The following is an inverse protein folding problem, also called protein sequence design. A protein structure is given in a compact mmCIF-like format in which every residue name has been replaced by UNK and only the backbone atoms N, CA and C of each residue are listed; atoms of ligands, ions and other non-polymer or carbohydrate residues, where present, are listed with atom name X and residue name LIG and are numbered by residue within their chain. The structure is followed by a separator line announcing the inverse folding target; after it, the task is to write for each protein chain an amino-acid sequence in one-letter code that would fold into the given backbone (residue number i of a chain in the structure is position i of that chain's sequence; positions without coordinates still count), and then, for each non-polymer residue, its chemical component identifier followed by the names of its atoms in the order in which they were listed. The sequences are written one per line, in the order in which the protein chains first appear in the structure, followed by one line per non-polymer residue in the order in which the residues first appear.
data_IF_165945905300
#
_entry.id   IF_165945905300
#
_cell.length_a   1.000
_cell.length_b   1.000
_cell.length_c   1.000
_cell.angle_alpha   90.00
_cell.angle_beta   90.00
_cell.angle_gamma   90.00
#
_symmetry.space_group_name_H-M   'P 1'
#
loop_
_entity.id
_entity.type
_entity.pdbx_description
1 polymer ?
#
# COMPACT_ATOMS: atom_id res chain seq x y z
N UNK A 1 -50.14 75.64 -38.40
CA UNK A 1 -49.30 75.57 -39.18
C UNK A 1 -48.01 76.79 -38.30
N UNK A 2 -46.97 75.75 -38.19
CA UNK A 2 -45.90 76.76 -37.42
C UNK A 2 -44.53 76.22 -38.00
N UNK A 3 -44.19 77.62 -38.42
CA UNK A 3 -42.96 78.66 -38.49
C UNK A 3 -41.24 77.46 -38.75
N UNK A 4 -41.13 77.68 -39.19
CA UNK A 4 -39.36 78.07 -39.75
C UNK A 4 -38.45 77.37 -39.17
N UNK A 5 -37.59 76.66 -40.38
CA UNK A 5 -36.14 76.50 -40.29
C UNK A 5 -34.72 76.95 -39.46
N UNK A 6 -34.19 76.65 -38.78
CA UNK A 6 -32.64 76.98 -38.39
C UNK A 6 -31.59 75.87 -39.38
N UNK A 7 -30.75 77.36 -39.49
CA UNK A 7 -29.65 76.03 -40.18
C UNK A 7 -28.29 75.87 -38.54
N UNK A 8 -28.15 75.14 -38.70
CA UNK A 8 -26.71 74.72 -38.03
C UNK A 8 -25.64 73.81 -38.79
N UNK A 9 -24.77 74.54 -38.61
CA UNK A 9 -23.32 74.82 -39.20
C UNK A 9 -22.60 73.52 -38.07
N UNK A 10 -22.59 72.12 -39.00
CA UNK A 10 -21.04 71.39 -38.51
C UNK A 10 -20.35 71.58 -38.50
N UNK A 11 -19.26 71.26 -37.79
CA UNK A 11 -17.65 71.81 -37.72
C UNK A 11 -16.96 70.20 -37.31
N UNK A 12 -16.04 70.25 -38.05
CA UNK A 12 -15.32 69.19 -38.31
C UNK A 12 -14.44 68.89 -37.36
N UNK A 13 -14.51 67.84 -36.34
CA UNK A 13 -13.66 67.78 -35.46
C UNK A 13 -12.87 65.96 -35.55
N UNK A 14 -11.45 66.24 -36.30
CA UNK A 14 -10.67 65.30 -36.62
C UNK A 14 -10.52 64.66 -35.18
N UNK A 15 -10.19 63.51 -34.30
CA UNK A 15 -9.87 62.81 -33.53
C UNK A 15 -9.32 61.68 -33.76
N UNK A 16 -7.92 61.84 -33.87
CA UNK A 16 -6.54 60.91 -34.20
C UNK A 16 -6.84 59.30 -33.05
N UNK A 17 -7.09 58.74 -34.07
CA UNK A 17 -7.15 57.04 -33.42
C UNK A 17 -5.78 56.79 -32.66
N UNK A 18 -5.67 56.53 -31.62
CA UNK A 18 -4.56 55.80 -30.56
C UNK A 18 -5.09 54.26 -30.00
N UNK A 19 -4.36 53.72 -31.77
CA UNK A 19 -4.69 51.71 -31.54
C UNK A 19 -3.74 51.54 -30.23
N UNK A 20 -4.51 51.07 -29.24
CA UNK A 20 -3.50 50.78 -28.04
C UNK A 20 -3.87 49.43 -28.40
N UNK A 21 -2.51 48.30 -28.60
CA UNK A 21 -2.43 46.76 -29.10
C UNK A 21 -2.62 46.35 -27.61
N UNK A 22 -3.63 45.59 -28.12
CA UNK A 22 -3.99 44.76 -26.06
C UNK A 22 -3.37 43.21 -26.42
N UNK A 23 -1.87 43.77 -26.61
CA UNK A 23 -1.38 42.31 -26.20
C UNK A 23 -1.65 41.27 -25.30
N UNK A 24 -2.70 40.63 -25.90
CA UNK A 24 -2.97 39.31 -25.34
C UNK A 24 -1.74 38.43 -24.91
N UNK A 25 -1.71 38.41 -24.11
CA UNK A 25 -0.83 37.31 -23.43
C UNK A 25 -1.24 35.98 -23.19
N UNK A 26 -0.62 35.03 -24.15
CA UNK A 26 -1.69 33.83 -23.83
C UNK A 26 -0.71 33.07 -22.38
N UNK A 27 -2.02 33.27 -21.59
CA UNK A 27 -1.91 32.23 -20.38
C UNK A 27 -1.60 31.15 -20.93
N UNK A 28 0.02 30.29 -20.80
CA UNK A 28 0.03 29.08 -20.39
C UNK A 28 -0.27 28.29 -19.58
N UNK A 29 -1.86 27.94 -19.68
CA UNK A 29 -2.56 26.85 -18.67
C UNK A 29 -1.74 25.78 -18.52
N UNK A 30 -0.62 25.53 -17.49
CA UNK A 30 -0.21 24.46 -16.59
C UNK A 30 -1.32 23.37 -16.92
N UNK A 31 -1.24 22.38 -17.57
CA UNK A 31 -1.77 21.28 -17.74
C UNK A 31 -1.77 20.79 -16.43
N UNK A 32 -2.48 20.17 -15.47
CA UNK A 32 -2.40 19.34 -13.96
C UNK A 32 -1.57 18.77 -14.75
N UNK A 33 0.07 18.64 -14.07
CA UNK A 33 0.95 17.10 -14.06
C UNK A 33 -0.46 15.86 -13.40
N UNK A 34 -0.51 14.91 -14.19
CA UNK A 34 -1.38 13.91 -14.03
C UNK A 34 -0.04 13.09 -12.37
N UNK A 35 -0.99 13.61 -11.38
CA UNK A 35 -0.68 12.84 -10.40
C UNK A 35 -0.77 11.95 -10.18
N UNK A 36 0.79 11.24 -10.03
CA UNK A 36 1.18 9.64 -10.26
C UNK A 36 0.43 9.15 -8.85
N UNK A 37 -1.12 8.16 -10.07
CA UNK A 37 -1.62 7.55 -9.24
C UNK A 37 -1.14 6.79 -8.24
N UNK A 38 -1.31 6.92 -7.04
CA UNK A 38 -0.98 5.88 -5.54
C UNK A 38 -1.08 4.38 -5.87
N UNK A 39 -0.39 3.38 -6.31
CA UNK A 39 -0.59 2.17 -6.54
C UNK A 39 0.31 1.36 -5.03
N UNK A 40 -1.55 0.77 -4.68
CA UNK A 40 -1.09 0.24 -3.43
C UNK A 40 -0.57 -1.81 -3.05
N UNK A 41 0.21 -1.60 -3.14
CA UNK A 41 1.30 -3.15 -2.68
C UNK A 41 0.34 -3.71 -1.73
N UNK A 42 0.47 -3.47 -0.36
CA UNK A 42 -0.08 -3.83 1.00
C UNK A 42 -0.54 -3.40 1.60
N UNK A 43 -1.31 -3.28 3.06
CA UNK A 43 -1.83 -2.93 3.74
C UNK A 43 -0.59 -1.36 4.54
N UNK A 44 0.76 -2.33 4.60
CA UNK A 44 1.50 -1.06 5.03
C UNK A 44 2.63 -0.51 3.90
N UNK A 45 2.35 -0.57 2.19
CA UNK A 45 2.77 -0.05 1.64
C UNK A 45 2.22 0.26 0.64
N UNK A 46 2.86 1.70 0.57
CA UNK A 46 2.14 2.67 -1.00
C UNK A 46 3.09 2.81 -1.98
N UNK A 47 3.14 2.63 -2.86
CA UNK A 47 4.41 3.15 -4.49
C UNK A 47 3.51 4.86 -5.00
N UNK A 48 3.66 5.80 -5.13
CA UNK A 48 4.18 6.98 -5.56
C UNK A 48 5.51 7.28 -6.94
N UNK A 49 4.62 7.16 -8.01
CA UNK A 49 5.62 6.97 -9.39
C UNK A 49 6.70 5.81 -9.15
N UNK A 50 8.01 5.99 -9.04
CA UNK A 50 8.97 5.23 -9.08
C UNK A 50 9.53 4.60 -7.66
N UNK A 51 8.78 5.44 -6.47
CA UNK A 51 9.05 5.32 -5.11
C UNK A 51 8.03 4.42 -4.29
N UNK A 52 8.47 3.56 -3.82
CA UNK A 52 8.23 2.84 -2.69
C UNK A 52 7.98 3.27 -1.25
N UNK A 53 6.52 3.63 -0.65
CA UNK A 53 6.80 4.36 0.77
C UNK A 53 6.69 2.83 1.67
N UNK A 54 7.27 2.32 2.37
CA UNK A 54 6.83 1.65 3.51
C UNK A 54 5.91 3.05 4.65
N UNK A 55 4.74 2.24 5.19
CA UNK A 55 4.08 3.37 6.11
C UNK A 55 4.72 3.50 7.56
N UNK A 56 5.33 4.85 8.13
CA UNK A 56 5.81 4.26 9.16
C UNK A 56 5.00 4.40 10.26
N UNK A 57 5.43 3.95 11.52
CA UNK A 57 5.32 3.58 12.84
C UNK A 57 4.24 2.38 13.02
N UNK A 58 3.84 1.31 11.59
CA UNK A 58 3.16 0.59 12.06
C UNK A 58 3.40 -0.88 11.38
N UNK A 59 2.93 -1.70 11.77
CA UNK A 59 3.06 -3.30 11.25
C UNK A 59 1.76 -3.82 10.70
N UNK A 60 1.57 -3.66 9.37
CA UNK A 60 0.47 -4.73 8.82
C UNK A 60 0.56 -5.96 8.22
N UNK A 61 -0.48 -6.20 8.19
CA UNK A 61 -0.78 -7.65 8.10
C UNK A 61 -0.04 -7.95 6.05
N UNK A 62 0.28 -9.13 5.59
CA UNK A 62 0.78 -9.32 4.83
C UNK A 62 -0.38 -9.81 3.89
N UNK A 63 -0.16 -9.40 2.11
CA UNK A 63 -1.18 -9.65 1.62
C UNK A 63 -2.05 -11.19 1.54
N UNK A 64 -0.85 -12.48 2.02
CA UNK A 64 -1.03 -13.01 1.95
C UNK A 64 -1.75 -14.10 3.26
N UNK A 65 -1.53 -13.33 4.66
CA UNK A 65 -1.60 -13.58 5.97
C UNK A 65 -3.49 -13.67 6.20
N UNK A 66 -3.45 -14.94 6.55
CA UNK A 66 -4.92 -15.42 7.22
C UNK A 66 -5.49 -15.13 8.59
N UNK A 67 -6.11 -14.91 8.84
CA UNK A 67 -6.57 -14.50 10.43
C UNK A 67 -8.29 -15.24 10.71
N UNK A 68 -8.37 -15.44 12.04
CA UNK A 68 -10.14 -15.77 12.64
C UNK A 68 -10.37 -15.05 13.19
N UNK A 69 -11.81 -14.53 12.21
CA UNK A 69 -12.83 -13.96 13.21
C UNK A 69 -13.47 -14.32 14.36
N UNK A 70 -13.97 -13.56 14.36
CA UNK A 70 -15.40 -13.86 15.94
C UNK A 70 -16.43 -15.17 15.80
N UNK A 71 -16.52 -15.56 14.57
CA UNK A 71 -16.91 -16.46 14.33
C UNK A 71 -16.20 -18.05 14.04
N UNK A 72 -15.48 -17.44 14.28
CA UNK A 72 -14.07 -18.92 14.34
C UNK A 72 -14.10 -19.16 13.08
N UNK A 73 -14.17 -18.48 11.81
CA UNK A 73 -14.04 -18.58 10.04
C UNK A 73 -12.64 -18.20 10.04
N UNK A 74 -12.07 -18.76 9.27
CA UNK A 74 -10.72 -18.12 8.54
C UNK A 74 -11.21 -16.82 7.02
N UNK A 75 -10.15 -16.17 7.46
CA UNK A 75 -10.30 -15.01 6.37
C UNK A 75 -9.20 -14.59 5.86
N UNK A 76 -9.26 -13.90 4.58
CA UNK A 76 -7.70 -13.31 4.03
C UNK A 76 -7.69 -11.61 5.21
N UNK A 77 -7.16 -11.73 5.85
CA UNK A 77 -6.98 -10.34 6.92
C UNK A 77 -6.25 -9.43 6.07
N UNK A 78 -4.83 -9.94 5.16
CA UNK A 78 -3.56 -9.23 4.77
C UNK A 78 -4.33 -8.58 3.80
N UNK A 79 -5.27 -9.26 2.75
CA UNK A 79 -6.27 -8.86 1.50
C UNK A 79 -7.00 -7.61 2.62
N UNK A 80 -8.13 -7.61 3.11
CA UNK A 80 -8.80 -6.89 3.67
C UNK A 80 -8.12 -5.91 4.03
N UNK A 81 -6.94 -5.57 4.78
CA UNK A 81 -6.10 -4.49 5.19
C UNK A 81 -6.15 -3.67 3.98
N UNK A 82 -5.06 -4.46 2.46
CA UNK A 82 -4.80 -3.65 1.38
C UNK A 82 -6.17 -3.09 1.17
N UNK A 83 -7.27 -3.80 1.10
CA UNK A 83 -8.43 -3.15 0.39
C UNK A 83 -8.74 -1.84 1.64
N UNK A 84 -9.08 -1.78 2.63
CA UNK A 84 -9.36 -0.75 3.09
C UNK A 84 -8.32 0.07 3.32
N UNK A 85 -6.87 0.03 3.21
CA UNK A 85 -6.53 0.79 2.53
C UNK A 85 -6.58 1.83 1.35
N UNK A 86 -6.75 0.97 0.79
CA UNK A 86 -7.41 1.58 -1.15
C UNK A 86 -8.92 2.42 -0.92
N UNK A 87 -9.48 1.84 -0.09
CA UNK A 87 -11.35 2.53 0.38
C UNK A 87 -10.53 3.92 0.99
N UNK A 88 -9.91 3.70 2.24
CA UNK A 88 -9.41 5.55 2.87
C UNK A 88 -9.10 6.08 1.62
N UNK A 89 -8.22 5.70 0.80
CA UNK A 89 -7.52 6.90 -0.37
C UNK A 89 -8.52 6.81 -0.99
N UNK A 90 -9.55 5.91 -1.62
CA UNK A 90 -10.52 6.11 -2.46
C UNK A 90 -10.20 7.51 -3.66
N UNK A 91 -8.66 6.94 -4.22
CA UNK A 91 -8.51 7.53 -5.58
C UNK A 91 -7.56 9.31 -5.26
N UNK A 92 -7.78 9.17 -4.37
CA UNK A 92 -7.76 10.42 -3.89
C UNK A 92 -5.90 10.79 -3.90
N UNK A 93 -5.18 11.94 -4.22
CA UNK A 93 -3.96 12.48 -4.24
C UNK A 93 -3.46 12.33 -2.75
N UNK A 94 -2.50 11.43 -2.61
CA UNK A 94 -1.46 11.11 -1.33
C UNK A 94 -0.10 12.15 -1.52
N UNK A 95 0.27 12.60 -0.39
CA UNK A 95 1.28 13.00 -0.33
C UNK A 95 2.35 12.31 0.91
N UNK A 96 3.33 12.10 0.19
CA UNK A 96 4.28 11.28 1.43
C UNK A 96 5.37 11.74 2.04
N UNK A 97 5.86 12.11 3.15
CA UNK A 97 7.13 13.34 3.69
C UNK A 97 7.96 11.86 3.87
N UNK A 98 8.76 11.74 3.41
CA UNK A 98 9.96 11.09 3.19
C UNK A 98 10.84 11.03 4.09
N UNK A 99 10.78 9.98 5.33
CA UNK A 99 11.98 10.38 6.39
C UNK A 99 12.84 9.28 6.19
N UNK A 100 13.11 8.56 5.19
CA UNK A 100 14.79 7.78 5.08
C UNK A 100 14.53 6.57 4.47
N UNK A 101 15.44 6.05 4.50
CA UNK A 101 15.90 4.59 3.70
C UNK A 101 15.24 3.42 4.73
N UNK A 102 14.36 2.65 4.11
CA UNK A 102 13.93 1.58 5.18
C UNK A 102 14.68 0.90 5.82
N UNK A 103 14.83 0.66 6.81
CA UNK A 103 16.05 0.05 7.57
C UNK A 103 15.80 -1.66 7.19
N UNK A 104 14.51 -2.34 6.80
CA UNK A 104 14.30 -3.53 7.03
C UNK A 104 14.90 -3.95 5.11
N UNK A 105 14.39 -2.88 4.18
CA UNK A 105 14.60 -2.76 2.84
C UNK A 105 15.16 -1.64 1.76
N UNK A 106 16.10 -1.76 1.81
CA UNK A 106 16.68 -0.62 1.56
C UNK A 106 16.54 0.41 0.29
N UNK A 107 15.70 -0.63 -1.17
CA UNK A 107 14.94 -0.43 -1.77
C UNK A 107 13.42 0.37 -1.88
N UNK A 108 13.44 0.46 -0.26
CA UNK A 108 11.99 1.16 -0.19
C UNK A 108 12.21 2.49 0.68
N UNK A 109 11.50 3.28 0.61
CA UNK A 109 11.64 4.71 1.67
C UNK A 109 10.75 4.09 2.71
N UNK A 110 10.81 4.50 4.06
CA UNK A 110 10.42 4.94 5.08
C UNK A 110 9.28 6.48 4.76
N UNK A 111 7.58 6.51 5.41
CA UNK A 111 7.12 7.70 4.81
C UNK A 111 5.89 8.13 5.98
N UNK A 112 5.77 9.06 6.45
CA UNK A 112 4.39 9.71 6.65
C UNK A 112 3.09 10.38 5.28
N UNK A 113 2.65 8.96 4.95
CA UNK A 113 1.92 9.16 4.35
C UNK A 113 0.31 9.71 4.20
N UNK A 114 -0.22 10.56 3.34
CA UNK A 114 -1.42 11.81 3.99
C UNK A 114 -2.03 11.57 2.65
N UNK A 115 -3.35 11.65 2.82
CA UNK A 115 -4.65 12.20 1.96
C UNK A 115 -4.23 13.47 1.25
N UNK A 116 -3.83 14.24 0.31
CA UNK A 116 -4.07 15.82 0.32
C UNK A 116 -4.97 16.78 1.25
N UNK A 117 -4.26 17.62 1.65
CA UNK A 117 -5.34 18.39 2.80
C UNK A 117 -6.01 17.78 3.87
N UNK A 118 -5.70 16.51 4.35
CA UNK A 118 -6.56 15.33 5.35
C UNK A 118 -4.83 15.62 5.93
N UNK A 119 -4.83 16.23 7.78
CA UNK A 119 -3.95 16.36 8.51
C UNK A 119 -3.55 14.63 9.10
N UNK A 120 -4.45 13.83 9.46
CA UNK A 120 -3.90 12.33 9.43
C UNK A 120 -3.38 11.86 8.45
N UNK A 121 -2.74 10.78 9.06
CA UNK A 121 -1.56 9.85 8.57
C UNK A 121 -2.33 8.80 7.99
N UNK A 122 -2.03 8.26 6.80
CA UNK A 122 -2.65 6.66 6.68
C UNK A 122 -2.23 5.81 7.98
N UNK A 123 -1.08 5.79 8.11
CA UNK A 123 -0.82 4.74 9.45
C UNK A 123 -1.42 4.98 10.76
N UNK A 124 -2.02 6.08 10.95
CA UNK A 124 -2.77 6.34 12.05
C UNK A 124 -4.33 5.84 11.86
N UNK A 125 -4.78 6.07 10.25
CA UNK A 125 -5.99 5.44 10.02
C UNK A 125 -6.33 4.34 10.16
N UNK A 126 -5.20 3.35 9.76
CA UNK A 126 -5.12 2.24 9.89
C UNK A 126 -5.14 1.22 11.02
N UNK A 127 -4.16 2.24 11.72
CA UNK A 127 -4.42 1.49 13.46
C UNK A 127 -5.90 1.89 14.07
N UNK A 128 -6.27 2.86 13.83
CA UNK A 128 -7.58 3.31 14.43
C UNK A 128 -8.24 2.02 13.74
N UNK A 129 -8.45 2.03 12.52
CA UNK A 129 -9.46 0.48 12.11
C UNK A 129 -9.18 -0.86 12.40
N UNK A 130 -8.15 -0.73 13.42
CA UNK A 130 -7.53 -2.24 13.41
C UNK A 130 -7.38 -3.24 12.24
N UNK A 131 -6.51 -2.31 11.52
CA UNK A 131 -5.54 -2.79 10.47
C UNK A 131 -3.88 -2.85 10.21
N UNK A 132 -3.77 -2.26 10.92
CA UNK A 132 -2.12 -2.37 11.11
C UNK A 132 -2.04 -2.19 13.08
N UNK A 133 -0.80 -2.94 13.63
CA UNK A 133 -0.13 -2.64 14.78
C UNK A 133 0.66 -1.68 15.06
N UNK A 134 0.90 -0.77 16.23
CA UNK A 134 1.40 -0.18 16.39
C UNK A 134 3.20 -0.41 16.45
N UNK A 135 3.57 0.01 15.89
CA UNK A 135 5.29 -0.53 15.89
C UNK A 135 6.03 0.73 17.18
N UNK A 136 6.18 0.08 18.28
CA UNK A 136 6.52 1.29 19.41
C UNK A 136 8.02 1.71 19.18
N UNK A 137 8.65 0.73 18.81
CA UNK A 137 10.60 1.41 18.36
C UNK A 137 10.40 2.48 17.35
N UNK A 138 9.54 2.42 16.65
CA UNK A 138 9.63 3.16 15.26
C UNK A 138 8.32 4.36 15.68
N UNK A 139 7.38 4.01 16.00
CA UNK A 139 6.39 5.32 16.51
C UNK A 139 6.48 6.06 17.58
N UNK A 140 7.27 5.56 18.31
CA UNK A 140 7.35 6.32 19.92
C UNK A 140 5.73 6.41 20.34
N UNK A 141 5.35 5.22 20.29
CA UNK A 141 4.04 5.48 20.78
C UNK A 141 2.42 6.07 20.39
N UNK A 142 3.30 6.93 19.21
CA UNK A 142 1.72 8.05 19.19
C UNK A 142 0.43 7.33 18.39
N UNK A 143 0.63 5.98 18.42
CA UNK A 143 -0.58 4.95 17.55
C UNK A 143 -1.09 4.26 18.96
N UNK A 144 -0.40 4.07 20.23
CA UNK A 144 -1.25 3.24 21.22
C UNK A 144 -2.65 3.56 21.49
N UNK A 145 -3.13 4.77 21.95
CA UNK A 145 -4.28 5.28 21.96
C UNK A 145 -5.15 4.27 21.08
N UNK A 146 -5.10 4.72 19.61
CA UNK A 146 -5.82 4.34 18.55
C UNK A 146 -5.37 2.58 18.65
N UNK A 147 -4.81 1.60 18.83
CA UNK A 147 -4.62 0.72 19.20
C UNK A 147 -5.55 0.13 19.78
N UNK A 148 -5.40 0.22 21.05
CA UNK A 148 -6.40 0.48 22.26
C UNK A 148 -7.76 0.62 22.27
N UNK A 149 -8.00 2.00 21.02
CA UNK A 149 -9.38 2.03 21.29
C UNK A 149 -9.73 1.06 19.82
N UNK A 150 -9.24 0.39 18.89
CA UNK A 150 -9.34 -0.69 17.98
C UNK A 150 -9.39 -2.06 18.97
N UNK A 151 -8.91 -2.37 19.52
CA UNK A 151 -9.10 -3.46 20.59
C UNK A 151 -10.21 -3.54 21.17
N UNK A 152 -10.32 -2.58 21.77
CA UNK A 152 -11.76 -2.37 23.09
C UNK A 152 -12.57 -2.26 21.83
N UNK A 153 -12.54 -2.05 20.84
CA UNK A 153 -13.88 -2.02 19.70
C UNK A 153 -14.19 -3.36 18.62
N UNK A 154 -13.08 -4.37 19.59
CA UNK A 154 -12.82 -5.47 18.78
C UNK A 154 -13.12 -4.85 16.87
N UNK A 155 -12.05 -3.95 16.44
CA UNK A 155 -12.22 -3.68 14.64
C UNK A 155 -10.94 -3.93 14.54
N UNK A 156 -11.18 -4.62 12.88
CA UNK A 156 -10.31 -5.29 11.90
C UNK A 156 -9.28 -6.43 12.71
N UNK A 157 -8.31 -6.64 12.61
CA UNK A 157 -7.69 -8.28 12.87
C UNK A 157 -8.15 -8.07 14.61
N UNK A 158 -8.74 -6.90 15.07
CA UNK A 158 -8.90 -7.51 16.63
C UNK A 158 -10.46 -7.97 17.36
N UNK A 159 -10.98 -8.16 15.71
CA UNK A 159 -12.55 -8.95 15.90
C UNK A 159 -12.60 -10.17 16.41
N UNK A 160 -10.91 -10.87 15.76
CA UNK A 160 -11.04 -11.96 16.24
C UNK A 160 -9.54 -12.80 16.77
N UNK A 161 -8.87 -13.37 15.89
CA UNK A 161 -7.57 -13.47 16.68
C UNK A 161 -6.51 -14.67 15.68
N UNK A 162 -5.40 -13.51 15.37
CA UNK A 162 -4.22 -13.18 14.35
C UNK A 162 -2.43 -13.80 15.06
N UNK A 163 -1.71 -13.93 14.55
CA UNK A 163 -0.33 -13.40 14.85
C UNK A 163 0.32 -12.40 14.60
N UNK A 164 0.89 -12.03 15.24
CA UNK A 164 1.43 -10.79 14.90
C UNK A 164 2.15 -10.49 13.46
N UNK A 165 1.85 -9.28 12.67
CA UNK A 165 2.25 -9.44 10.79
C UNK A 165 3.54 -9.69 10.67
N UNK A 166 4.61 -9.20 12.07
CA UNK A 166 5.85 -9.30 12.21
C UNK A 166 6.27 -10.98 12.36
N UNK A 167 5.65 -11.52 13.08
CA UNK A 167 6.02 -13.28 13.34
C UNK A 167 5.75 -13.99 12.27
N UNK A 168 4.32 -13.64 11.50
CA UNK A 168 3.97 -13.96 10.17
C UNK A 168 4.86 -13.69 8.83
N UNK A 169 5.24 -12.40 8.76
CA UNK A 169 6.32 -12.60 8.05
C UNK A 169 7.71 -13.00 8.28
N UNK A 170 8.22 -13.56 8.98
CA UNK A 170 9.72 -14.02 9.26
C UNK A 170 9.20 -16.00 9.64
N UNK A 171 7.99 -16.50 9.46
CA UNK A 171 7.55 -17.53 9.59
C UNK A 171 7.41 -18.24 10.96
N UNK A 172 7.24 -17.55 11.86
CA UNK A 172 7.33 -17.52 13.52
C UNK A 172 5.70 -17.82 13.41
N UNK A 173 5.60 -19.32 13.61
CA UNK A 173 4.33 -20.23 13.46
C UNK A 173 4.17 -20.35 15.03
N UNK A 174 4.72 -20.19 16.22
CA UNK A 174 4.96 -20.00 17.36
C UNK A 174 4.67 -18.73 18.81
N UNK A 175 4.84 -17.47 17.32
CA UNK A 175 4.63 -16.19 18.07
C UNK A 175 3.15 -16.36 18.96
N UNK A 176 3.06 -15.17 19.35
CA UNK A 176 1.76 -14.59 20.31
C UNK A 176 0.26 -14.84 19.68
N UNK A 177 -0.31 -15.49 19.95
CA UNK A 177 -1.93 -15.53 19.45
C UNK A 177 -2.37 -13.76 20.11
N UNK A 178 -2.91 -12.89 19.26
CA UNK A 178 -3.42 -11.62 19.80
C UNK A 178 -5.14 -10.97 18.63
N UNK A 179 -5.74 -10.55 19.73
CA UNK A 179 -6.79 -10.40 18.97
C UNK A 179 -7.78 -10.93 20.52
N UNK A 180 -9.26 -11.14 20.43
CA UNK A 180 -10.38 -11.27 21.39
C UNK A 180 -10.81 -12.30 21.72
N UNK A 181 -10.14 -13.06 20.03
CA UNK A 181 -10.88 -14.38 19.77
C UNK A 181 -9.96 -15.84 20.01
N UNK A 182 -8.72 -15.57 21.07
CA UNK A 182 -7.64 -16.24 20.83
C UNK A 182 -7.63 -17.05 22.17
N UNK A 183 -8.73 -18.38 22.48
CA UNK A 183 -9.20 -19.22 24.02
C UNK A 183 -7.61 -20.24 23.36
N UNK A 184 -7.38 -19.94 24.58
CA UNK A 184 -5.72 -21.23 24.99
C UNK A 184 -6.08 -22.06 24.68
N UNK A 185 -7.28 -22.86 25.23
CA UNK A 185 -7.62 -24.64 24.95
C UNK A 185 -7.59 -24.72 23.62
N UNK A 186 -7.94 -24.02 22.57
CA UNK A 186 -7.93 -24.08 21.26
C UNK A 186 -6.58 -23.80 20.39
N UNK A 187 -5.27 -23.45 21.26
CA UNK A 187 -4.20 -22.76 20.68
C UNK A 187 -4.07 -24.12 19.22
N UNK A 188 -3.52 -24.94 19.15
CA UNK A 188 -3.30 -26.46 18.10
C UNK A 188 -4.18 -25.37 16.93
N UNK A 189 -5.39 -26.13 17.42
CA UNK A 189 -6.86 -25.60 15.70
C UNK A 189 -6.63 -24.36 15.30
N UNK A 190 -6.23 -23.26 16.38
CA UNK A 190 -5.75 -22.03 15.85
C UNK A 190 -4.60 -21.93 14.67
N UNK A 191 -3.80 -22.16 15.20
CA UNK A 191 -2.53 -22.20 14.53
C UNK A 191 -2.78 -22.88 13.11
N UNK A 192 -3.16 -24.45 13.30
CA UNK A 192 -3.59 -25.57 12.02
C UNK A 192 -4.66 -24.31 10.92
N UNK A 193 -5.31 -23.33 11.67
CA UNK A 193 -6.29 -22.61 10.43
C UNK A 193 -5.80 -21.41 10.17
N UNK A 194 -4.54 -20.88 11.13
CA UNK A 194 -3.53 -19.53 10.75
C UNK A 194 -2.83 -20.03 10.06
N UNK A 195 -2.12 -21.20 9.82
CA UNK A 195 -1.02 -21.37 8.84
C UNK A 195 -1.44 -22.89 8.19
N UNK A 196 -2.42 -22.95 7.64
CA UNK A 196 -2.79 -24.31 6.77
C UNK A 196 -1.73 -24.88 5.63
N UNK A 197 -1.91 -26.30 5.49
CA UNK A 197 -0.57 -26.86 4.88
C UNK A 197 -0.78 -26.65 3.31
N UNK A 198 -2.25 -26.09 3.07
CA UNK A 198 -2.63 -25.67 1.75
C UNK A 198 -2.71 -24.46 1.69
N UNK A 199 -1.84 -23.99 1.27
CA UNK A 199 -2.15 -21.83 1.74
C UNK A 199 -2.69 -21.81 0.00
N UNK A 200 -4.33 -21.19 0.25
CA UNK A 200 -5.02 -20.68 -0.65
C UNK A 200 -4.17 -19.36 -1.33
N UNK A 201 -4.21 -19.06 -2.37
CA UNK A 201 -3.21 -18.14 -3.29
C UNK A 201 -4.27 -16.77 -3.54
N UNK A 202 -4.15 -15.84 -2.59
CA UNK A 202 -4.43 -14.24 -2.88
C UNK A 202 -4.71 -13.78 -4.08
N UNK A 203 -5.88 -13.33 -4.90
CA UNK A 203 -5.93 -12.48 -6.08
C UNK A 203 -4.87 -12.05 -6.07
N UNK A 204 -4.29 -11.71 -7.48
CA UNK A 204 -3.26 -11.27 -8.18
C UNK A 204 -2.41 -11.53 -6.86
N UNK A 205 -1.80 -12.59 -6.15
CA UNK A 205 -0.48 -12.94 -5.45
C UNK A 205 0.07 -14.19 -6.25
N UNK A 206 0.31 -13.99 -7.56
CA UNK A 206 1.04 -15.71 -8.02
C UNK A 206 2.55 -15.54 -7.76
N UNK A 207 2.99 -15.01 -6.50
CA UNK A 207 4.48 -15.38 -6.38
C UNK A 207 4.70 -16.30 -5.61
N UNK A 208 5.14 -17.57 -5.39
CA UNK A 208 5.32 -18.66 -4.94
C UNK A 208 6.34 -18.15 -3.85
N UNK A 209 6.49 -18.23 -2.56
CA UNK A 209 7.70 -18.26 -1.55
C UNK A 209 7.65 -19.68 -0.57
N UNK A 210 8.90 -20.11 -0.70
CA UNK A 210 9.33 -20.98 0.14
C UNK A 210 10.25 -20.72 1.65
N UNK A 211 10.52 -20.90 2.87
CA UNK A 211 11.25 -21.26 3.33
C UNK A 211 12.38 -22.27 3.06
N UNK A 212 13.90 -21.42 2.97
CA UNK A 212 15.00 -22.68 2.77
C UNK A 212 16.13 -22.24 3.54
N UNK A 213 16.07 -23.24 4.11
CA UNK A 213 17.40 -23.32 5.03
C UNK A 213 18.46 -22.68 4.47
N UNK A 214 19.10 -23.21 3.40
CA UNK A 214 20.39 -23.19 2.89
C UNK A 214 19.85 -21.17 2.19
N UNK A 215 19.27 -20.78 2.12
CA UNK A 215 18.83 -19.02 2.06
C UNK A 215 18.86 -18.29 3.03
N UNK A 216 19.02 -18.94 4.28
CA UNK A 216 19.76 -18.41 5.80
C UNK A 216 21.22 -18.30 5.76
N UNK A 217 21.88 -19.20 4.96
CA UNK A 217 23.45 -18.27 4.85
C UNK A 217 23.81 -17.06 4.40
N UNK A 218 22.99 -17.25 3.01
CA UNK A 218 22.94 -15.41 2.54
C UNK A 218 22.02 -14.45 3.24
N UNK A 219 21.63 -14.56 4.30
CA UNK A 219 20.94 -13.29 4.85
C UNK A 219 19.52 -13.02 4.80
N UNK A 220 18.96 -14.52 3.70
CA UNK A 220 17.44 -14.19 3.01
C UNK A 220 16.83 -15.68 4.20
N UNK A 221 15.79 -15.53 4.29
CA UNK A 221 14.21 -16.41 4.91
C UNK A 221 14.22 -17.64 3.99
N UNK A 222 14.08 -17.18 2.47
CA UNK A 222 13.64 -18.31 2.10
C UNK A 222 13.85 -18.19 0.33
N UNK A 223 13.24 -18.63 -0.90
CA UNK A 223 13.33 -18.67 -1.79
C UNK A 223 12.17 -17.86 -2.41
N UNK A 224 11.48 -17.24 -3.64
CA UNK A 224 10.38 -17.17 -4.41
C UNK A 224 10.94 -17.59 -5.76
N UNK A 225 9.44 -17.82 -6.38
CA UNK A 225 9.41 -18.63 -7.83
C UNK A 225 8.37 -17.65 -8.26
N UNK A 226 8.42 -16.87 -9.93
CA UNK A 226 7.87 -16.33 -11.09
C UNK A 226 7.31 -17.18 -11.32
N UNK A 227 5.93 -16.65 -11.96
CA UNK A 227 5.05 -17.98 -12.68
C UNK A 227 5.53 -18.06 -14.00
N UNK A 228 6.25 -16.71 -14.25
CA UNK A 228 7.05 -17.59 -16.29
C UNK A 228 8.61 -18.75 -15.24
N UNK A 229 8.32 -18.88 -14.13
CA UNK A 229 9.43 -19.85 -14.01
C UNK A 229 9.70 -21.12 -13.77
N UNK A 230 10.34 -22.09 -14.98
CA UNK A 230 10.32 -23.44 -15.53
C UNK A 230 10.25 -24.29 -13.59
N UNK A 231 10.28 -23.75 -12.92
CA UNK A 231 10.65 -24.40 -11.23
C UNK A 231 9.12 -24.32 -10.38
N UNK A 232 8.35 -23.15 -11.15
CA UNK A 232 6.74 -22.77 -10.59
C UNK A 232 6.15 -23.65 -10.52
N UNK A 233 5.55 -24.23 -11.70
CA UNK A 233 5.01 -25.31 -11.43
C UNK A 233 4.91 -26.47 -10.42
N UNK A 234 6.25 -26.84 -10.24
CA UNK A 234 6.71 -28.14 -8.57
C UNK A 234 6.68 -28.19 -7.67
N UNK A 235 6.02 -26.42 -7.40
CA UNK A 235 6.43 -25.74 -6.18
C UNK A 235 4.90 -25.94 -5.45
N UNK A 236 4.37 -27.15 -5.27
CA UNK A 236 2.82 -27.69 -4.80
C UNK A 236 2.13 -26.96 -3.25
N UNK A 237 2.95 -26.72 -2.45
CA UNK A 237 3.22 -26.12 -1.32
C UNK A 237 3.78 -25.15 -0.82
N UNK A 238 3.34 -23.58 -1.37
CA UNK A 238 4.28 -22.45 -1.24
C UNK A 238 4.11 -22.23 0.40
N UNK A 239 5.12 -21.92 1.03
CA UNK A 239 5.03 -21.30 2.31
C UNK A 239 4.64 -19.83 3.05
N UNK A 240 4.19 -19.07 1.63
CA UNK A 240 4.16 -17.99 1.51
C UNK A 240 3.59 -17.69 -0.04
N UNK A 241 2.60 -16.41 -0.13
CA UNK A 241 2.48 -15.89 -1.31
C UNK A 241 2.44 -14.41 -1.29
N UNK A 242 3.09 -14.13 -2.56
CA UNK A 242 3.69 -12.03 -2.86
C UNK A 242 3.03 -12.23 -3.53
N UNK A 243 2.52 -10.24 -4.13
CA UNK A 243 1.69 -9.91 -5.51
C UNK A 243 2.96 -8.97 -5.76
N UNK A 244 4.01 -9.03 -5.42
CA UNK A 244 5.65 -8.33 -6.28
C UNK A 244 6.64 -9.25 -5.85
N UNK A 245 7.46 -8.98 -6.91
CA UNK A 245 9.07 -9.52 -6.59
C UNK A 245 9.81 -8.57 -5.23
N UNK A 246 8.81 -7.30 -5.07
CA UNK A 246 9.62 -6.09 -4.12
C UNK A 246 8.90 -6.60 -2.90
N UNK A 247 7.96 -7.25 -2.78
CA UNK A 247 7.37 -7.70 -1.13
C UNK A 247 7.62 -9.18 -1.07
N UNK A 248 8.11 -9.50 -1.53
CA UNK A 248 8.72 -10.87 -1.73
C UNK A 248 10.44 -10.51 -0.71
N UNK A 249 11.16 -9.71 -1.81
CA UNK A 249 12.54 -9.50 -1.40
C UNK A 249 12.50 -8.51 -0.19
N UNK A 250 11.61 -8.13 0.34
CA UNK A 250 11.15 -6.58 1.47
C UNK A 250 10.78 -7.53 2.61
N UNK A 251 10.22 -8.87 2.25
CA UNK A 251 10.37 -10.59 2.96
C UNK A 251 11.21 -11.00 3.47
N UNK A 252 12.26 -10.54 3.04
CA UNK A 252 13.56 -11.47 3.09
C UNK A 252 14.05 -12.72 2.30
N UNK A 253 13.30 -12.70 0.93
CA UNK A 253 13.00 -13.96 0.18
C UNK A 253 13.92 -13.17 -1.52
N UNK A 254 14.57 -14.22 -1.58
CA UNK A 254 15.71 -13.98 -2.72
C UNK A 254 15.14 -14.93 -4.05
N UNK A 255 14.90 -14.33 -5.25
CA UNK A 255 14.41 -15.22 -6.19
C UNK A 255 15.72 -16.51 -6.27
N UNK A 256 14.47 -17.68 -6.71
CA UNK A 256 15.52 -18.38 -6.72
C UNK A 256 16.18 -18.88 -7.90
N UNK A 257 17.91 -19.32 -7.73
CA UNK A 257 18.52 -19.90 -8.76
C UNK A 257 18.13 -20.15 -10.14
N UNK A 258 16.71 -21.56 -9.98
CA UNK A 258 16.78 -22.21 -11.15
C UNK A 258 15.44 -21.26 -11.59
N UNK A 259 15.25 -20.48 -11.12
CA UNK A 259 14.06 -19.01 -11.61
C UNK A 259 14.49 -19.03 -13.06
N UNK A 260 14.80 -18.99 -13.98
CA UNK A 260 15.36 -18.83 -15.58
C UNK A 260 13.93 -18.39 -16.40
N UNK A 261 13.84 -17.49 -17.06
CA UNK A 261 12.65 -17.05 -18.03
C UNK A 261 12.75 -17.97 -18.70
N UNK A 262 11.47 -18.73 -19.86
CA UNK A 262 11.30 -19.28 -21.14
C UNK A 262 12.64 -19.07 -21.66
N UNK A 263 12.91 -19.79 -22.72
CA UNK A 263 13.86 -19.50 -23.64
C UNK A 263 13.89 -18.47 -24.84
N UNK A 264 12.17 -18.05 -24.59
CA UNK A 264 11.72 -17.20 -25.90
C UNK A 264 11.38 -15.91 -25.47
N UNK A 265 11.84 -15.32 -24.04
CA UNK A 265 11.50 -14.06 -23.47
C UNK A 265 13.18 -13.77 -23.34
N UNK A 266 13.98 -14.55 -23.70
CA UNK A 266 15.91 -13.96 -23.37
C UNK A 266 15.92 -13.24 -25.02
N UNK A 267 15.29 -12.99 -25.97
CA UNK A 267 16.00 -12.00 -27.13
C UNK A 267 15.02 -10.67 -27.05
N UNK A 268 14.77 -10.32 -26.24
CA UNK A 268 14.45 -8.92 -26.67
C UNK A 268 14.67 -7.68 -25.32
N UNK A 269 15.63 -7.68 -25.27
CA UNK A 269 16.02 -7.02 -24.19
C UNK A 269 18.11 -6.16 -24.66
#
# INVERSE_FOLDING_TARGET
MRFRNPVATTLLLTSLSATLGLSATPCLSATPALAASAVIKDAGAIQLGNTTYRLDGIDAPAADQLCIDEHADVWSCGIEARDQLTKLIGGKPIHCDDIGVDPTFKKRRLGVCKIEGDPTSLSELLVQKGYALNVETSATGRFKPDEATARDNRAGLWKGCFVAPRDFRTGKKDGALLGNACPADRDKQIRDALFPDDLPMPASCNIKGKYAVRARVTGNVGIYHLQACRSYPGLDNPDRWFCSEEDAQAAGFRRAYNCRPPKDQAKTK
#
